data_IF_751262138498
#
_entry.id   IF_751262138498
#
_cell.length_a   1.000
_cell.length_b   1.000
_cell.length_c   1.000
_cell.angle_alpha   90.00
_cell.angle_beta   90.00
_cell.angle_gamma   90.00
#
_symmetry.space_group_name_H-M   'P 1'
#
loop_
_entity.id
_entity.type
_entity.pdbx_description
1 polymer ?
#
# COMPACT_ATOMS: atom_id res chain seq x y z
N UNK A 1 -0.85 3.72 9.24
CA UNK A 1 -0.77 3.28 7.77
C UNK A 1 -1.68 3.88 6.84
N UNK A 2 -1.25 4.16 5.61
CA UNK A 2 -1.46 5.13 4.08
C UNK A 2 -1.96 4.05 3.42
N UNK A 3 -2.96 4.83 2.43
CA UNK A 3 -2.90 4.15 1.15
C UNK A 3 -2.68 5.17 0.09
N UNK A 4 -2.29 4.58 -0.83
CA UNK A 4 -1.82 5.94 -2.46
C UNK A 4 -3.57 4.93 -3.26
N UNK A 5 -4.20 6.69 -3.40
CA UNK A 5 -4.97 6.25 -4.48
C UNK A 5 -5.12 7.00 -5.81
N UNK A 6 -5.55 6.10 -6.79
CA UNK A 6 -5.47 6.70 -8.29
C UNK A 6 -6.12 7.52 -8.47
N UNK A 7 -5.87 9.23 -8.68
CA UNK A 7 -6.57 9.93 -9.19
C UNK A 7 -7.97 10.02 -9.92
N UNK A 8 -7.52 9.23 -11.26
CA UNK A 8 -8.10 9.27 -12.17
C UNK A 8 -9.15 7.77 -12.07
N UNK A 9 -9.20 7.14 -10.68
CA UNK A 9 -10.18 5.99 -11.24
C UNK A 9 -10.52 5.75 -9.54
N UNK A 10 -10.36 6.60 -8.37
CA UNK A 10 -10.79 6.68 -7.22
C UNK A 10 -10.31 5.22 -6.86
N UNK A 11 -9.17 3.90 -7.20
CA UNK A 11 -9.31 3.18 -6.90
C UNK A 11 -7.73 3.17 -6.08
N UNK A 12 -7.64 1.96 -4.90
CA UNK A 12 -6.64 1.94 -4.14
C UNK A 12 -5.64 1.24 -5.45
N UNK A 13 -4.74 2.01 -4.98
CA UNK A 13 -3.80 0.77 -6.09
C UNK A 13 -2.16 0.52 -5.39
N UNK A 14 -2.13 1.15 -3.90
CA UNK A 14 -1.12 1.16 -3.31
C UNK A 14 -1.36 0.99 -1.47
N UNK A 15 -1.22 0.00 -0.49
CA UNK A 15 -0.96 0.30 0.77
C UNK A 15 0.12 -0.10 1.05
N UNK A 16 0.57 0.88 2.58
CA UNK A 16 1.97 0.97 3.19
C UNK A 16 1.61 1.42 4.33
N UNK A 17 2.86 1.00 5.34
CA UNK A 17 2.85 0.92 6.74
C UNK A 17 3.91 2.35 6.81
N UNK A 18 3.97 3.28 7.88
CA UNK A 18 4.82 4.45 8.14
C UNK A 18 4.78 4.18 10.03
N UNK A 19 5.62 4.46 10.26
CA UNK A 19 5.78 4.59 11.75
C UNK A 19 6.11 6.21 11.86
N UNK A 20 6.47 6.94 11.04
CA UNK A 20 6.57 8.95 11.12
C UNK A 20 4.69 9.37 10.54
N UNK A 21 4.51 10.49 11.46
CA UNK A 21 3.80 11.08 10.46
C UNK A 21 3.51 11.27 9.25
N UNK A 22 2.59 11.36 8.82
CA UNK A 22 2.20 11.42 6.88
C UNK A 22 2.36 12.95 6.40
N UNK A 23 2.55 13.81 7.10
CA UNK A 23 3.09 15.36 6.64
C UNK A 23 5.04 15.07 6.44
N UNK A 24 5.68 14.83 7.55
CA UNK A 24 6.82 14.28 7.51
C UNK A 24 7.35 13.63 6.38
N UNK A 25 6.04 12.34 5.84
CA UNK A 25 6.67 11.67 5.05
C UNK A 25 6.66 11.53 3.65
N UNK A 26 5.34 12.73 3.41
CA UNK A 26 5.36 13.64 2.24
C UNK A 26 6.80 14.13 1.30
N UNK A 27 7.90 14.26 2.02
CA UNK A 27 9.40 14.81 1.50
C UNK A 27 9.90 13.69 1.24
N UNK A 28 9.81 12.31 1.61
CA UNK A 28 10.79 11.50 2.68
C UNK A 28 10.28 9.76 1.18
N UNK A 29 9.08 9.40 0.74
CA UNK A 29 8.56 8.49 -0.09
C UNK A 29 9.42 8.45 -1.41
N UNK A 30 9.82 9.35 -1.29
CA UNK A 30 10.90 8.87 -3.09
C UNK A 30 11.84 8.65 -2.68
N UNK A 31 13.03 8.01 -1.71
CA UNK A 31 13.66 7.63 -2.00
C UNK A 31 13.77 5.97 -2.96
N UNK A 32 13.00 5.02 -2.41
CA UNK A 32 12.95 3.60 -3.06
C UNK A 32 12.00 3.14 -3.11
N UNK A 33 10.51 3.61 -4.08
CA UNK A 33 9.53 3.10 -4.68
C UNK A 33 10.40 1.57 -5.09
N UNK A 34 8.96 0.56 -5.33
CA UNK A 34 9.27 -0.76 -6.28
C UNK A 34 9.02 -0.65 -7.66
N UNK A 35 9.90 -1.33 -8.14
CA UNK A 35 9.67 -0.53 -9.86
C UNK A 35 8.60 -0.35 -10.50
N UNK A 36 7.13 -1.12 -9.92
CA UNK A 36 5.78 -1.46 -9.93
C UNK A 36 5.14 0.11 -9.80
N UNK A 37 5.40 0.30 -8.79
CA UNK A 37 5.48 1.64 -7.97
C UNK A 37 5.40 3.25 -8.58
N UNK A 38 6.81 2.60 -9.24
CA UNK A 38 7.53 4.04 -9.74
C UNK A 38 7.22 4.07 -11.24
N UNK A 39 6.94 3.09 -11.85
CA UNK A 39 5.96 3.25 -13.28
C UNK A 39 4.51 3.91 -13.36
N UNK A 40 3.63 3.62 -12.31
CA UNK A 40 2.79 3.74 -12.11
C UNK A 40 3.06 5.93 -11.80
N UNK A 41 3.60 6.12 -10.96
CA UNK A 41 3.85 7.30 -9.99
C UNK A 41 4.45 8.14 -11.63
N UNK A 42 5.60 7.34 -12.42
CA UNK A 42 5.60 8.33 -13.52
C UNK A 42 4.71 8.22 -14.87
N UNK A 43 3.60 7.41 -14.94
CA UNK A 43 2.64 7.66 -15.47
C UNK A 43 1.66 8.83 -15.15
N UNK A 44 1.37 8.46 -13.67
CA UNK A 44 0.38 9.85 -13.13
C UNK A 44 1.18 11.53 -13.09
N UNK A 45 2.54 11.18 -13.57
CA UNK A 45 3.44 12.81 -13.30
C UNK A 45 3.31 13.08 -14.64
N UNK A 46 3.53 12.32 -15.46
CA UNK A 46 3.52 12.60 -17.02
C UNK A 46 1.85 13.27 -17.56
N UNK A 47 0.85 13.18 -16.82
CA UNK A 47 -0.76 13.27 -17.02
C UNK A 47 -0.28 14.75 -16.46
N UNK A 48 0.07 15.04 -15.60
CA UNK A 48 0.14 16.12 -14.51
C UNK A 48 -0.41 15.79 -13.47
N UNK A 49 -0.59 14.30 -12.79
CA UNK A 49 -1.27 14.22 -11.80
C UNK A 49 -0.60 13.81 -10.47
N UNK A 50 -0.77 13.50 -9.20
CA UNK A 50 -0.56 13.12 -8.43
C UNK A 50 -0.93 12.29 -7.74
N UNK A 51 -0.61 10.79 -7.01
CA UNK A 51 -1.57 10.59 -5.88
C UNK A 51 -1.77 10.91 -4.95
N UNK A 52 -3.27 10.20 -4.44
CA UNK A 52 -4.06 11.08 -3.39
C UNK A 52 -3.25 10.15 -2.39
N UNK A 53 -3.25 10.85 -1.34
CA UNK A 53 -2.71 9.80 0.08
C UNK A 53 -3.79 9.87 0.71
N UNK A 54 -3.86 9.05 1.69
CA UNK A 54 -5.60 8.67 2.22
C UNK A 54 -5.04 7.53 3.38
N UNK A 55 -5.56 8.29 4.74
CA UNK A 55 -5.15 7.53 6.02
C UNK A 55 -6.04 6.31 6.14
N UNK A 56 -5.71 4.97 6.19
CA UNK A 56 -5.95 3.72 6.10
C UNK A 56 -6.17 3.57 7.52
N UNK A 57 -5.35 3.62 8.74
CA UNK A 57 -5.54 3.42 10.13
C UNK A 57 -4.12 4.54 10.69
N UNK A 58 -4.79 4.98 11.60
CA UNK A 58 -4.05 5.99 12.47
C UNK A 58 -3.67 5.40 13.70
N UNK A 59 -2.47 5.55 14.00
CA UNK A 59 -2.12 5.13 16.09
C UNK A 59 -1.96 3.85 15.46
N UNK A 60 -1.59 3.15 14.77
CA UNK A 60 -1.52 1.68 14.60
C UNK A 60 -0.21 1.18 15.46
N UNK A 61 0.30 0.44 16.64
CA UNK A 61 1.33 -0.26 17.44
C UNK A 61 1.94 -0.50 16.55
N UNK A 62 3.43 0.10 16.71
CA UNK A 62 4.55 -0.63 15.73
C UNK A 62 4.74 -2.39 15.88
N UNK A 63 4.28 -2.75 17.01
CA UNK A 63 4.57 -4.68 17.21
C UNK A 63 2.98 -4.87 15.62
N UNK A 64 2.32 -4.45 15.85
CA UNK A 64 0.88 -4.54 15.08
C UNK A 64 1.23 -4.33 13.48
N UNK A 65 1.88 -3.27 13.35
CA UNK A 65 2.05 -2.82 11.72
C UNK A 65 1.85 -3.75 10.66
N UNK A 66 2.53 -4.74 10.77
CA UNK A 66 3.13 -5.63 9.53
C UNK A 66 1.53 -6.54 9.58
N UNK A 67 1.13 -7.06 10.82
CA UNK A 67 0.11 -7.97 10.76
C UNK A 67 -1.10 -6.64 10.03
N UNK A 68 -1.02 -5.78 10.83
CA UNK A 68 -2.48 -4.48 10.22
C UNK A 68 -2.21 -4.38 8.51
N UNK A 69 -0.80 -4.43 7.93
CA UNK A 69 -0.59 -3.88 6.41
C UNK A 69 -1.45 -5.63 6.09
N UNK A 70 -0.91 -6.28 6.46
CA UNK A 70 -1.56 -8.13 5.86
C UNK A 70 -3.00 -8.30 5.45
N UNK A 71 -3.43 -7.70 6.66
CA UNK A 71 -5.13 -7.45 6.76
C UNK A 71 -5.67 -6.09 5.58
N UNK A 72 -4.88 -5.06 5.60
CA UNK A 72 -5.45 -4.21 4.72
C UNK A 72 -5.08 -4.71 3.58
N UNK A 73 -4.08 -5.35 2.85
CA UNK A 73 -3.96 -5.84 1.40
C UNK A 73 -4.81 -6.98 1.12
N UNK A 74 -4.79 -7.64 1.88
CA UNK A 74 -6.37 -8.97 2.26
C UNK A 74 -7.28 -8.59 1.49
N UNK A 75 -7.87 -7.39 2.50
CA UNK A 75 -9.01 -6.90 2.62
C UNK A 75 -9.21 -6.34 0.91
N UNK A 76 -8.28 -5.08 0.57
CA UNK A 76 -8.45 -4.81 -0.56
C UNK A 76 -8.46 -6.40 -1.90
N UNK A 77 -7.68 -7.17 -1.26
CA UNK A 77 -7.52 -8.04 -2.44
C UNK A 77 -8.64 -9.15 -2.69
N UNK A 78 -9.70 -9.19 -1.62
CA UNK A 78 -11.09 -9.84 -0.97
C UNK A 78 -11.67 -8.48 -1.83
N UNK A 79 -11.29 -7.42 -2.09
CA UNK A 79 -12.91 -6.44 -3.24
C UNK A 79 -12.25 -6.37 -4.29
N UNK A 80 -11.29 -7.08 -4.48
CA UNK A 80 -10.94 -6.99 -6.25
C UNK A 80 -10.18 -5.69 -6.74
N UNK A 81 -9.19 -5.14 -5.95
CA UNK A 81 -8.53 -4.13 -5.83
C UNK A 81 -7.29 -4.71 -6.83
N UNK A 82 -6.57 -3.63 -7.20
CA UNK A 82 -5.62 -3.91 -8.46
C UNK A 82 -4.18 -3.68 -7.24
N UNK A 83 -3.98 -3.87 -6.32
CA UNK A 83 -2.62 -3.74 -5.97
C UNK A 83 -1.32 -3.83 -6.44
N UNK A 84 -0.35 -2.78 -6.12
CA UNK A 84 0.76 -2.43 -6.47
C UNK A 84 1.87 -3.16 -5.91
N UNK A 85 1.74 -3.08 -4.67
CA UNK A 85 2.29 -3.79 -3.72
C UNK A 85 3.08 -4.91 -3.96
N UNK A 86 4.34 -4.82 -3.88
CA UNK A 86 5.62 -6.25 -4.52
C UNK A 86 4.96 -6.91 -3.32
N UNK A 87 4.29 -8.35 -3.59
CA UNK A 87 3.77 -9.19 -2.20
C UNK A 87 5.38 -9.52 -1.92
N UNK A 88 5.66 -9.16 -1.07
CA UNK A 88 6.67 -10.39 -0.22
C UNK A 88 5.69 -10.92 0.59
N UNK A 89 5.18 -12.16 -0.15
CA UNK A 89 4.03 -12.94 0.25
C UNK A 89 5.59 -14.21 1.28
N UNK A 90 6.00 -13.42 2.07
CA UNK A 90 6.81 -14.63 3.35
C UNK A 90 5.97 -14.92 3.72
N UNK A 91 5.45 -16.10 3.39
CA UNK A 91 4.85 -17.20 4.24
C UNK A 91 3.68 -17.57 3.82
N UNK A 92 3.06 -18.16 2.87
CA UNK A 92 2.34 -19.39 2.92
C UNK A 92 3.06 -20.62 2.81
N UNK A 93 2.80 -21.02 3.80
CA UNK A 93 2.99 -22.56 3.76
C UNK A 93 1.33 -22.90 4.27
N UNK A 94 0.72 -23.32 2.87
CA UNK A 94 -0.81 -23.87 3.19
C UNK A 94 -0.61 -25.06 3.66
N UNK A 95 -0.72 -25.67 4.71
CA UNK A 95 -1.67 -27.09 4.37
C UNK A 95 -2.67 -27.14 4.75
N UNK A 96 -3.31 -27.89 3.74
CA UNK A 96 -4.83 -28.20 4.25
C UNK A 96 -5.33 -28.95 5.29
N UNK A 97 -5.93 -28.41 6.38
CA UNK A 97 -6.60 -29.42 7.50
C UNK A 97 -7.53 -30.37 6.84
N UNK A 98 -7.10 -31.21 6.49
CA UNK A 98 -7.48 -32.68 6.04
C UNK A 98 -7.90 -33.33 7.82
N UNK A 99 -9.20 -33.15 7.99
CA UNK A 99 -10.30 -33.73 8.76
C UNK A 99 -10.07 -34.78 10.03
#
# INVERSE_FOLDING_TARGET
MYALVDPRTDETRYIGQSVQPLGVRLGGHRKHPSPRIREWLDELRLEGLDPQIVVVRDHVPYADLDHAEQEAISAAGLEGKRLLNVMFAGGTRLLPETE
#
